data_IF_141381491785
#
_entry.id   IF_141381491785
#
_cell.length_a   1.000
_cell.length_b   1.000
_cell.length_c   1.000
_cell.angle_alpha   90.00
_cell.angle_beta   90.00
_cell.angle_gamma   90.00
#
_symmetry.space_group_name_H-M   'P 1'
#
loop_
_entity.id
_entity.type
_entity.pdbx_description
1 polymer ?
#
# COMPACT_ATOMS: atom_id res chain seq x y z
N UNK A 1 -19.43 -13.07 -8.32
CA UNK A 1 -19.93 -13.03 -7.49
C UNK A 1 -21.48 -12.56 -7.44
N UNK A 2 -21.91 -11.11 -7.79
CA UNK A 2 -23.35 -10.75 -7.93
C UNK A 2 -24.66 -11.34 -8.55
N UNK A 3 -23.41 -12.05 -9.68
CA UNK A 3 -24.45 -13.07 -10.63
C UNK A 3 -24.33 -14.84 -9.67
N UNK A 4 -23.79 -15.02 -8.89
CA UNK A 4 -24.08 -16.37 -7.77
C UNK A 4 -22.96 -17.14 -8.64
N UNK A 5 -22.09 -16.87 -9.84
CA UNK A 5 -20.71 -17.36 -10.28
C UNK A 5 -19.55 -16.85 -9.16
N UNK A 6 -19.33 -18.35 -9.09
CA UNK A 6 -17.70 -18.20 -7.88
C UNK A 6 -16.59 -18.30 -9.15
N UNK A 7 -15.76 -17.30 -9.26
CA UNK A 7 -14.39 -16.89 -10.63
C UNK A 7 -13.52 -17.70 -10.06
N UNK A 8 -12.99 -18.05 -10.43
CA UNK A 8 -11.46 -19.01 -10.82
C UNK A 8 -10.59 -17.86 -9.54
N UNK A 9 -9.31 -18.99 -8.76
CA UNK A 9 -8.35 -18.02 -8.22
C UNK A 9 -7.63 -17.18 -9.22
N UNK A 10 -7.39 -17.90 -10.58
CA UNK A 10 -6.47 -17.17 -10.95
C UNK A 10 -6.85 -15.75 -11.73
N UNK A 11 -8.39 -15.29 -11.44
CA UNK A 11 -8.44 -13.38 -11.27
C UNK A 11 -8.59 -12.88 -9.79
N UNK A 12 -8.04 -13.22 -9.01
CA UNK A 12 -7.04 -13.03 -7.79
C UNK A 12 -5.64 -12.48 -8.21
N UNK A 13 -5.38 -11.56 -8.50
CA UNK A 13 -4.17 -11.33 -8.94
C UNK A 13 -3.61 -10.74 -8.06
N UNK A 14 -2.53 -11.15 -7.09
CA UNK A 14 -1.34 -10.86 -6.17
C UNK A 14 -0.84 -10.11 -6.06
N UNK A 15 0.07 -10.13 -7.25
CA UNK A 15 1.23 -10.00 -7.69
C UNK A 15 0.87 -9.59 -9.37
N UNK A 16 1.08 -8.23 -9.80
CA UNK A 16 1.36 -7.65 -11.42
C UNK A 16 2.63 -7.27 -11.37
N UNK A 17 3.07 -7.60 -12.59
CA UNK A 17 4.57 -6.75 -13.15
C UNK A 17 3.63 -5.82 -14.53
N UNK A 18 4.82 -4.78 -14.20
CA UNK A 18 4.05 -3.30 -14.64
C UNK A 18 5.72 -2.96 -15.85
N UNK A 19 5.35 -2.61 -16.43
CA UNK A 19 6.66 -2.42 -17.76
C UNK A 19 5.93 -1.17 -18.11
N UNK A 20 7.14 -0.20 -18.67
CA UNK A 20 6.79 0.72 -18.76
C UNK A 20 8.56 1.56 -19.43
N UNK A 21 8.23 2.20 -20.03
CA UNK A 21 9.44 3.16 -21.04
C UNK A 21 9.62 4.95 -20.66
N UNK A 22 10.55 5.26 -19.58
CA UNK A 22 10.43 6.51 -19.49
C UNK A 22 12.00 7.15 -19.21
N UNK A 23 11.78 8.33 -20.60
CA UNK A 23 13.29 9.27 -20.53
C UNK A 23 14.67 7.85 -21.04
N UNK A 24 14.13 7.43 -22.06
CA UNK A 24 15.13 6.10 -22.31
C UNK A 24 15.54 5.25 -21.66
N UNK A 25 14.84 4.84 -20.23
CA UNK A 25 15.07 3.66 -19.63
C UNK A 25 13.62 2.81 -19.19
N UNK A 26 13.54 0.83 -19.84
CA UNK A 26 12.96 0.27 -19.66
C UNK A 26 12.93 0.03 -18.15
N UNK A 27 11.20 0.10 -17.04
CA UNK A 27 10.99 -0.38 -16.26
C UNK A 27 10.58 -1.45 -15.98
N UNK A 28 10.94 -2.47 -15.49
CA UNK A 28 10.24 -3.72 -15.16
C UNK A 28 9.98 -3.94 -13.46
N UNK A 29 8.39 -3.75 -12.66
CA UNK A 29 8.60 -3.41 -11.29
C UNK A 29 7.22 -4.83 -11.19
N UNK A 30 7.76 -5.44 -10.16
CA UNK A 30 6.86 -6.30 -9.72
C UNK A 30 5.98 -5.65 -8.63
N UNK A 31 4.68 -5.53 -8.96
CA UNK A 31 4.05 -4.68 -7.31
C UNK A 31 3.03 -5.95 -6.92
N UNK A 32 2.85 -6.07 -5.33
CA UNK A 32 2.05 -6.71 -5.13
C UNK A 32 1.51 -6.17 -3.72
N UNK A 33 -0.04 -6.42 -3.37
CA UNK A 33 -0.56 -6.26 -2.63
C UNK A 33 -0.41 -6.45 -1.09
N UNK A 34 0.33 -5.67 0.02
CA UNK A 34 0.50 -5.80 0.81
C UNK A 34 -0.61 -5.46 2.10
N UNK A 35 -1.23 -4.71 1.87
CA UNK A 35 -2.22 -4.42 2.54
C UNK A 35 -3.44 -3.54 1.74
N UNK A 36 -5.03 -3.56 2.65
CA UNK A 36 -5.72 -3.14 1.44
C UNK A 36 -5.10 -1.91 1.24
N UNK A 37 -4.57 -0.63 1.62
CA UNK A 37 -4.18 0.33 1.12
C UNK A 37 -2.74 0.23 0.79
N UNK A 38 -1.50 -0.78 1.47
CA UNK A 38 -0.17 -0.61 1.00
C UNK A 38 0.35 -1.70 -0.24
N UNK A 39 1.19 -1.09 -1.00
CA UNK A 39 1.78 -1.74 -2.16
C UNK A 39 3.30 -1.96 -1.97
N UNK A 40 3.38 -3.05 -2.03
CA UNK A 40 4.94 -3.50 -2.18
C UNK A 40 5.30 -3.63 -4.05
N UNK A 41 6.44 -3.01 -3.25
CA UNK A 41 6.91 -2.68 -4.98
C UNK A 41 8.83 -3.25 -5.39
N UNK A 42 8.45 -4.33 -5.68
CA UNK A 42 10.15 -4.48 -6.27
C UNK A 42 10.57 -4.48 -7.46
N UNK A 43 11.81 -3.93 -7.90
CA UNK A 43 12.53 -3.27 -9.05
C UNK A 43 14.05 -3.62 -8.96
N UNK A 44 14.77 -4.57 -9.75
CA UNK A 44 16.21 -5.30 -9.44
C UNK A 44 16.75 -5.65 -8.35
N UNK A 45 15.67 -6.45 -7.51
CA UNK A 45 15.98 -6.98 -6.24
C UNK A 45 16.30 -5.69 -5.20
N UNK A 46 15.59 -4.81 -5.47
CA UNK A 46 15.55 -3.50 -4.21
C UNK A 46 14.35 -3.52 -4.07
N UNK A 47 13.24 -3.28 -2.91
CA UNK A 47 12.08 -3.35 -2.53
C UNK A 47 12.08 -1.93 -1.86
N UNK A 48 10.56 -1.43 -1.70
CA UNK A 48 9.94 -0.54 -1.16
C UNK A 48 8.81 -0.25 -1.31
N UNK A 49 7.64 0.05 0.15
CA UNK A 49 6.38 0.28 0.50
C UNK A 49 5.68 1.00 0.13
N UNK A 50 4.74 1.83 -0.53
CA UNK A 50 3.93 2.55 -0.72
C UNK A 50 2.89 2.40 -0.24
N UNK A 51 2.00 3.41 0.07
CA UNK A 51 0.94 3.79 0.83
C UNK A 51 0.02 4.27 -0.68
N UNK A 52 -1.29 3.73 -1.30
CA UNK A 52 -2.39 4.31 -1.92
C UNK A 52 -3.70 4.73 -1.51
N UNK A 53 -4.24 5.76 -1.62
CA UNK A 53 -5.85 5.73 -1.31
C UNK A 53 -6.50 6.28 -2.04
N UNK A 54 -7.67 5.78 -2.79
CA UNK A 54 -8.25 6.11 -4.07
C UNK A 54 -8.66 7.46 -3.29
N UNK A 55 -8.97 8.25 -4.70
CA UNK A 55 -9.46 9.80 -4.75
C UNK A 55 -10.61 9.47 -5.32
N UNK A 56 -12.31 9.99 -4.95
CA UNK A 56 -13.34 10.10 -5.64
C UNK A 56 -13.30 10.19 -7.15
N UNK A 57 -12.05 10.80 -8.04
CA UNK A 57 -11.92 11.40 -8.68
C UNK A 57 -11.11 10.34 -9.68
N UNK A 58 -10.96 9.26 -9.76
CA UNK A 58 -10.19 8.30 -10.30
C UNK A 58 -8.61 8.44 -9.96
N UNK A 59 -8.34 9.24 -9.27
CA UNK A 59 -6.90 9.38 -8.86
C UNK A 59 -6.85 8.89 -7.74
N UNK A 60 -5.65 8.66 -7.33
CA UNK A 60 -4.74 7.92 -6.41
C UNK A 60 -3.91 8.93 -5.29
N UNK A 61 -4.13 9.17 -4.18
CA UNK A 61 -3.29 10.22 -2.92
C UNK A 61 -1.75 8.55 -2.82
N UNK A 62 -0.62 8.96 -3.19
CA UNK A 62 0.43 7.78 -3.12
C UNK A 62 0.94 8.34 -2.15
N UNK A 63 1.71 8.29 -0.73
CA UNK A 63 2.28 8.09 0.21
C UNK A 63 3.52 7.57 0.46
N UNK A 64 4.55 8.14 -0.16
CA UNK A 64 5.76 7.83 0.03
C UNK A 64 6.74 8.73 0.91
N UNK A 65 7.43 8.32 2.10
CA UNK A 65 8.14 8.87 2.67
C UNK A 65 7.85 10.31 3.48
N UNK A 66 6.25 9.46 3.99
CA UNK A 66 6.08 11.07 4.97
C UNK A 66 5.28 12.13 3.84
N UNK A 67 5.45 12.08 2.74
CA UNK A 67 4.66 12.81 1.21
C UNK A 67 3.84 12.29 0.80
N UNK A 68 2.70 12.63 0.38
CA UNK A 68 2.31 12.49 -0.17
C UNK A 68 1.80 13.48 -1.49
N UNK A 69 1.35 12.69 -2.68
CA UNK A 69 1.40 12.74 -3.95
C UNK A 69 -0.18 12.64 -4.47
N UNK A 70 -0.61 13.45 -5.00
CA UNK A 70 -2.16 13.07 -5.97
C UNK A 70 -1.78 12.86 -7.70
N UNK A 71 -2.01 11.88 -7.48
CA UNK A 71 -1.32 11.10 -8.99
C UNK A 71 -3.10 10.44 -9.87
N UNK A 72 -2.65 11.36 -10.94
CA UNK A 72 -4.15 10.75 -12.18
C UNK A 72 -3.51 10.13 -13.48
N UNK A 73 -3.79 9.04 -13.37
CA UNK A 73 -3.54 8.18 -14.95
C UNK A 73 -4.81 8.38 -15.85
N UNK A 74 -4.31 8.48 -16.98
CA UNK A 74 -4.71 8.62 -18.73
C UNK A 74 -4.06 7.57 -19.02
N UNK A 75 -4.92 6.78 -19.31
CA UNK A 75 -4.22 5.76 -20.13
C UNK A 75 -4.38 5.77 -21.83
N UNK A 76 -4.02 5.82 -22.87
CA UNK A 76 -3.92 5.66 -24.10
C UNK A 76 -2.59 5.48 -25.06
N UNK A 77 -3.67 4.93 -26.07
CA UNK A 77 -2.93 3.79 -26.99
C UNK A 77 -1.28 3.05 -26.69
N UNK A 78 -0.55 4.68 -26.89
CA UNK A 78 1.33 3.87 -26.67
C UNK A 78 1.75 4.69 -25.55
N UNK A 79 1.20 5.28 -24.81
CA UNK A 79 1.91 5.83 -23.32
C UNK A 79 0.84 6.12 -22.83
N UNK A 80 1.09 5.78 -21.60
CA UNK A 80 0.24 6.73 -20.10
C UNK A 80 0.75 7.39 -19.92
N UNK A 81 -0.48 8.51 -20.21
CA UNK A 81 0.06 10.14 -19.44
C UNK A 81 -0.25 9.95 -17.14
N UNK A 82 0.76 10.23 -16.68
CA UNK A 82 0.39 10.27 -15.43
C UNK A 82 1.02 11.87 -14.88
N UNK A 83 -0.03 12.33 -14.55
CA UNK A 83 0.00 13.48 -13.90
C UNK A 83 0.27 13.17 -12.35
N UNK A 84 1.10 13.73 -11.62
CA UNK A 84 1.66 13.68 -10.20
C UNK A 84 1.85 15.22 -9.71
N UNK A 85 0.91 15.79 -9.27
CA UNK A 85 0.82 16.77 -8.37
C UNK A 85 0.02 17.84 -9.67
N UNK A 86 1.64 18.95 -9.73
CA UNK A 86 0.84 19.95 -11.07
C UNK A 86 2.13 19.35 -12.23
N UNK A 87 2.86 18.03 -12.16
CA UNK A 87 3.62 17.86 -13.04
C UNK A 87 3.20 16.54 -14.00
N UNK A 88 3.03 16.78 -15.01
CA UNK A 88 2.77 15.48 -16.49
C UNK A 88 4.14 14.61 -16.62
N UNK A 89 4.43 13.32 -16.53
CA UNK A 89 4.74 12.40 -16.90
C UNK A 89 4.63 11.95 -17.86
N UNK A 90 4.81 11.21 -19.31
CA UNK A 90 4.48 10.15 -20.32
C UNK A 90 5.31 8.71 -19.90
N UNK A 91 4.78 7.66 -19.87
CA UNK A 91 5.30 6.86 -19.66
C UNK A 91 4.90 5.90 -20.90
N UNK A 92 5.95 5.57 -21.79
CA UNK A 92 5.41 4.89 -22.86
C UNK A 92 5.29 3.31 -22.58
N UNK A 93 4.67 2.60 -22.89
CA UNK A 93 4.46 1.26 -23.54
C UNK A 93 5.47 0.23 -24.07
N UNK A 94 5.56 -0.38 -24.12
CA UNK A 94 6.78 -1.71 -24.36
C UNK A 94 6.03 -2.10 -25.52
N UNK A 95 5.86 -1.15 -26.72
CA UNK A 95 5.34 -2.01 -28.10
C UNK A 95 6.26 -2.64 -28.92
N UNK A 96 5.80 -3.72 -29.71
CA UNK A 96 6.71 -4.47 -30.28
C UNK A 96 6.49 -3.32 -32.05
N UNK A 97 8.28 -3.24 -32.15
CA UNK A 97 8.67 -2.03 -33.11
C UNK A 97 7.84 -2.55 -34.12
N UNK A 98 7.63 -3.79 -35.02
CA UNK A 98 7.41 -4.72 -36.08
C UNK A 98 5.71 -4.40 -36.33
N UNK A 99 5.08 -3.52 -35.88
CA UNK A 99 4.15 -3.54 -35.73
C UNK A 99 3.63 -2.17 -35.66
N UNK A 100 3.38 -1.48 -36.76
CA UNK A 100 2.86 -0.22 -37.05
C UNK A 100 1.10 0.03 -36.61
N UNK A 101 1.36 1.13 -35.71
CA UNK A 101 -0.13 1.33 -35.56
C UNK A 101 -0.61 2.96 -35.80
N UNK A 102 -1.71 2.79 -36.30
CA UNK A 102 -2.51 4.65 -36.11
C UNK A 102 -2.02 5.21 -34.82
N UNK A 103 -1.60 6.34 -34.58
CA UNK A 103 -1.39 7.01 -33.28
C UNK A 103 -2.70 7.85 -32.90
N UNK A 104 -3.88 8.19 -33.68
CA UNK A 104 -5.11 8.87 -33.68
C UNK A 104 -6.53 8.46 -34.79
N UNK A 105 -7.71 8.40 -34.34
CA UNK A 105 -8.22 7.89 -35.19
C UNK A 105 -8.32 8.89 -36.39
N UNK A 106 -9.05 8.84 -37.45
CA UNK A 106 -8.81 9.23 -38.65
C UNK A 106 -8.93 9.02 -40.36
N UNK A 107 -8.59 8.90 -41.36
CA UNK A 107 -8.82 7.92 -42.35
C UNK A 107 -7.53 8.12 -42.96
N UNK A 108 -6.94 6.82 -43.67
CA UNK A 108 -5.19 6.73 -43.83
C UNK A 108 -5.76 7.45 -45.72
N UNK A 109 -5.35 8.42 -46.15
CA UNK A 109 -4.97 8.75 -46.89
C UNK A 109 -4.30 8.49 -48.42
N UNK A 110 -2.91 8.63 -48.31
CA UNK A 110 -1.81 7.97 -48.89
C UNK A 110 -1.05 6.83 -48.28
N UNK A 111 -0.48 6.33 -49.40
CA UNK A 111 1.11 5.83 -48.92
C UNK A 111 2.12 6.34 -49.44
N UNK A 112 3.13 6.45 -48.83
CA UNK A 112 4.19 7.14 -49.05
C UNK A 112 5.00 6.11 -49.70
N UNK A 113 5.50 5.09 -49.64
CA UNK A 113 6.25 3.66 -49.18
C UNK A 113 5.57 2.56 -49.74
N UNK A 114 5.69 1.67 -50.91
CA UNK A 114 5.27 0.49 -51.72
C UNK A 114 4.99 -0.55 -50.87
N UNK A 115 4.19 -1.50 -51.10
CA UNK A 115 4.53 -3.21 -49.91
C UNK A 115 5.93 -3.60 -50.90
N UNK A 116 6.39 -4.00 -49.67
CA UNK A 116 7.90 -4.45 -49.70
C UNK A 116 8.97 -3.73 -49.85
N UNK A 117 8.52 -2.06 -50.01
CA UNK A 117 10.21 -1.26 -49.69
C UNK A 117 10.78 -1.47 -48.28
N UNK A 118 11.92 -1.08 -48.87
CA UNK A 118 12.77 -0.75 -47.46
C UNK A 118 13.13 0.42 -47.08
N UNK A 119 12.74 0.52 -46.14
CA UNK A 119 12.50 2.15 -44.63
C UNK A 119 13.14 2.14 -43.53
N UNK A 120 14.08 3.26 -43.45
CA UNK A 120 14.85 3.69 -42.48
C UNK A 120 14.02 4.50 -41.53
N UNK A 121 14.89 4.17 -40.55
CA UNK A 121 13.56 4.78 -39.31
C UNK A 121 13.91 6.17 -39.38
N UNK A 122 12.60 6.30 -39.09
CA UNK A 122 12.01 8.09 -39.16
C UNK A 122 11.63 8.61 -40.67
N UNK A 123 11.90 7.60 -41.45
CA UNK A 123 11.29 8.13 -42.45
C UNK A 123 9.47 7.51 -42.60
N UNK A 124 8.77 8.52 -43.50
CA UNK A 124 7.26 8.39 -43.63
C UNK A 124 7.37 7.24 -44.35
N UNK A 125 6.10 6.90 -44.17
CA UNK A 125 5.72 5.47 -44.70
C UNK A 125 3.99 5.69 -45.23
N UNK A 126 3.24 6.63 -44.93
CA UNK A 126 1.91 6.69 -44.98
C UNK A 126 1.62 8.07 -44.43
N UNK A 127 0.34 8.48 -44.95
CA UNK A 127 -0.72 9.80 -44.16
C UNK A 127 -1.92 9.66 -44.02
N UNK A 128 -2.27 10.11 -42.84
CA UNK A 128 -3.45 9.44 -42.56
C UNK A 128 -4.28 11.11 -42.25
N UNK A 129 -5.61 11.45 -42.78
CA UNK A 129 -6.31 12.61 -42.14
C UNK A 129 -6.87 12.84 -41.11
N UNK A 130 -6.61 13.82 -40.01
CA UNK A 130 -6.90 13.72 -39.00
C UNK A 130 -7.82 15.02 -38.84
N UNK A 131 -9.34 15.19 -38.40
CA UNK A 131 -9.95 16.71 -37.58
C UNK A 131 -9.18 17.72 -39.20
N UNK A 132 -9.52 17.04 -40.82
CA UNK A 132 -8.94 17.57 -41.45
C UNK A 132 -7.80 18.07 -42.17
N UNK A 133 -6.89 17.72 -41.11
CA UNK A 133 -5.53 17.76 -41.36
C UNK A 133 -4.93 16.65 -41.92
N UNK A 134 -3.54 17.26 -42.51
CA UNK A 134 -2.77 15.75 -43.09
C UNK A 134 -1.99 15.29 -41.82
N UNK A 135 -1.57 14.27 -41.81
CA UNK A 135 -0.52 14.06 -40.57
C UNK A 135 0.26 12.57 -41.16
N UNK A 136 1.65 12.70 -40.92
CA UNK A 136 2.76 12.06 -41.73
C UNK A 136 2.43 10.86 -40.77
N UNK A 137 3.15 9.48 -41.02
CA UNK A 137 3.03 8.43 -40.01
C UNK A 137 4.59 8.27 -40.82
N UNK A 138 5.63 7.98 -39.54
CA UNK A 138 6.60 7.39 -39.56
C UNK A 138 7.33 6.34 -39.13
N UNK A 139 8.17 5.67 -39.37
CA UNK A 139 8.82 4.40 -39.10
C UNK A 139 9.51 4.10 -37.61
N UNK A 140 9.39 3.53 -36.79
CA UNK A 140 10.38 3.61 -35.42
C UNK A 140 11.77 3.18 -36.02
N UNK A 141 11.81 1.62 -36.75
CA UNK A 141 12.89 1.02 -37.08
C UNK A 141 13.27 0.96 -38.14
N UNK A 142 14.41 0.35 -38.86
CA UNK A 142 14.53 -0.24 -40.50
C UNK A 142 14.32 -0.97 -40.47
N UNK A 143 13.51 -1.28 -41.73
CA UNK A 143 13.22 -2.60 -42.28
C UNK A 143 12.54 -2.70 -43.56
N UNK A 144 11.76 -3.61 -44.28
CA UNK A 144 11.04 -3.65 -44.97
C UNK A 144 9.32 -4.28 -45.00
N UNK A 145 8.66 -3.14 -45.24
CA UNK A 145 7.39 -2.82 -44.47
C UNK A 145 6.26 -3.43 -45.41
N UNK A 146 5.12 -4.27 -44.98
CA UNK A 146 4.03 -4.88 -45.53
C UNK A 146 2.59 -3.90 -45.13
N UNK A 147 1.83 -3.72 -46.37
CA UNK A 147 1.15 -3.21 -45.63
C UNK A 147 -0.71 -4.15 -45.18
N UNK A 148 -1.27 -3.74 -44.01
CA UNK A 148 -2.33 -4.51 -43.48
C UNK A 148 -3.65 -4.21 -44.33
N UNK A 149 -3.52 -2.38 -44.25
CA UNK A 149 -4.51 -1.75 -44.54
C UNK A 149 -4.62 -0.87 -45.71
N UNK A 150 -5.65 -0.71 -46.30
CA UNK A 150 -5.83 -0.52 -48.03
C UNK A 150 -6.27 1.31 -47.65
N UNK A 151 -5.50 2.31 -49.58
CA UNK A 151 -5.67 3.47 -48.83
C UNK A 151 -7.44 3.62 -48.79
N UNK A 152 -8.05 5.07 -47.77
CA UNK A 152 -9.22 5.21 -48.12
C UNK A 152 -10.02 4.44 -46.65
N UNK A 153 -9.03 3.63 -45.90
CA UNK A 153 -10.22 3.02 -44.88
C UNK A 153 -9.78 3.91 -43.59
N UNK A 154 -10.87 3.42 -42.54
CA UNK A 154 -11.22 4.23 -41.38
C UNK A 154 -10.13 3.70 -40.21
N UNK A 155 -9.67 4.26 -39.57
CA UNK A 155 -8.83 4.32 -38.68
C UNK A 155 -9.04 4.24 -37.74
N UNK A 156 -8.82 3.36 -36.20
CA UNK A 156 -8.95 3.64 -34.92
C UNK A 156 -7.58 4.01 -34.51
N UNK A 157 -7.76 4.40 -33.11
CA UNK A 157 -6.29 5.22 -32.16
C UNK A 157 -5.87 3.33 -32.29
N UNK A 158 -4.73 2.66 -32.01
CA UNK A 158 -3.77 1.28 -32.13
C UNK A 158 -4.13 0.82 -32.89
N UNK A 159 -5.05 0.90 -33.81
CA UNK A 159 -5.45 -0.07 -35.26
C UNK A 159 -4.22 0.02 -36.09
N UNK A 160 -3.37 -1.63 -36.26
CA UNK A 160 -2.37 -1.73 -37.19
C UNK A 160 -2.69 -1.46 -38.45
N UNK A 161 -1.71 -0.58 -39.11
CA UNK A 161 -1.70 -0.37 -40.36
C UNK A 161 -0.75 -1.45 -41.47
N UNK A 162 0.64 -1.57 -40.91
CA UNK A 162 1.31 -2.64 -41.82
C UNK A 162 2.18 -2.93 -40.15
N UNK A 163 2.91 -3.82 -41.14
CA UNK A 163 4.08 -4.76 -40.67
C UNK A 163 5.39 -4.32 -41.12
N UNK A 164 6.07 -4.53 -40.19
CA UNK A 164 7.32 -4.38 -40.76
C UNK A 164 8.71 -5.70 -40.41
N UNK A 165 9.58 -5.96 -41.58
CA UNK A 165 10.53 -7.03 -41.35
C UNK A 165 11.45 -6.02 -41.00
N UNK A 166 11.84 -6.23 -39.57
CA UNK A 166 13.38 -5.91 -39.06
C UNK A 166 14.48 -6.33 -39.57
N UNK A 167 15.42 -5.50 -40.21
CA UNK A 167 16.80 -6.26 -40.58
C UNK A 167 17.35 -6.36 -39.69
N UNK A 168 17.76 -5.83 -38.23
CA UNK A 168 17.90 -6.05 -36.92
C UNK A 168 17.28 -6.13 -35.51
N UNK A 169 16.29 -7.39 -35.66
CA UNK A 169 15.47 -7.26 -34.77
C UNK A 169 16.17 -7.22 -32.77
N UNK A 170 17.16 -7.23 -33.18
CA UNK A 170 18.23 -7.42 -31.43
C UNK A 170 18.49 -5.46 -31.38
N UNK A 171 18.13 -4.80 -32.22
CA UNK A 171 18.66 -3.46 -32.27
C UNK A 171 17.71 -2.56 -32.04
N UNK A 172 16.19 -2.78 -31.65
CA UNK A 172 14.85 -2.04 -31.22
C UNK A 172 15.41 -1.33 -30.35
N UNK A 173 15.34 0.75 -30.75
CA UNK A 173 16.75 1.56 -30.68
C UNK A 173 16.82 1.38 -28.99
N UNK A 174 18.32 1.57 -28.40
CA UNK A 174 18.79 2.37 -27.32
C UNK A 174 17.64 2.20 -26.09
N UNK A 175 16.97 1.21 -25.68
CA UNK A 175 16.07 1.31 -24.64
C UNK A 175 16.78 0.37 -23.83
N UNK A 176 17.38 1.17 -22.72
CA UNK A 176 18.14 0.37 -21.79
C UNK A 176 17.44 -0.56 -20.70
N UNK A 177 17.28 -1.31 -20.38
CA UNK A 177 17.11 -1.86 -18.49
C UNK A 177 17.34 -1.37 -17.86
N UNK A 178 16.13 -0.65 -17.03
CA UNK A 178 16.85 0.61 -15.98
C UNK A 178 17.56 -0.66 -14.42
N UNK A 179 18.95 -0.38 -14.77
CA UNK A 179 19.87 -0.85 -13.73
C UNK A 179 20.40 -0.77 -12.45
N UNK A 180 19.83 0.44 -11.87
CA UNK A 180 19.98 1.17 -10.66
C UNK A 180 18.81 0.46 -9.96
N UNK A 181 19.54 0.39 -8.37
CA UNK A 181 18.66 0.24 -6.87
C UNK A 181 17.74 1.10 -6.75
N UNK A 182 17.12 0.93 -6.23
CA UNK A 182 16.32 2.29 -5.68
C UNK A 182 16.84 2.99 -4.30
N UNK A 183 17.66 2.03 -3.65
CA UNK A 183 18.78 2.67 -2.53
C UNK A 183 19.41 3.74 -2.89
N UNK A 184 20.04 3.46 -3.96
CA UNK A 184 20.74 4.34 -5.13
C UNK A 184 20.07 5.84 -5.61
N UNK A 185 18.50 6.17 -5.30
CA UNK A 185 17.72 7.36 -5.49
C UNK A 185 18.15 7.96 -4.26
N UNK A 186 18.25 7.37 -3.18
CA UNK A 186 18.02 8.11 -2.09
C UNK A 186 19.33 9.05 -1.59
N UNK A 187 20.75 8.43 -2.16
CA UNK A 187 21.84 8.80 -1.80
C UNK A 187 22.70 9.70 -2.36
N UNK A 188 21.94 10.34 -4.01
CA UNK A 188 22.10 11.41 -4.55
C UNK A 188 21.96 13.05 -4.33
N UNK A 189 21.27 13.12 -2.85
CA UNK A 189 22.11 14.16 -1.52
C UNK A 189 20.76 15.98 -2.06
N UNK A 190 20.84 16.15 -1.38
CA UNK A 190 21.13 16.73 0.00
C UNK A 190 20.79 16.72 1.11
N UNK A 191 21.90 16.41 2.23
CA UNK A 191 21.91 16.49 3.49
C UNK A 191 20.92 17.83 3.85
N UNK A 192 19.50 17.58 4.05
CA UNK A 192 18.70 18.39 4.76
C UNK A 192 17.97 17.91 5.82
N UNK A 193 18.48 18.03 7.03
CA UNK A 193 17.38 18.05 8.35
C UNK A 193 15.98 17.26 7.96
N UNK A 194 16.64 15.86 8.55
CA UNK A 194 14.95 15.34 9.31
C UNK A 194 15.07 16.39 9.85
N UNK A 195 13.77 17.16 9.45
CA UNK A 195 12.64 17.76 10.48
C UNK A 195 12.08 16.74 11.84
N UNK A 196 13.02 16.51 12.61
CA UNK A 196 13.40 17.36 13.67
C UNK A 196 12.33 18.93 13.57
N UNK A 197 11.53 18.75 14.39
CA UNK A 197 11.05 20.09 15.32
C UNK A 197 12.13 19.93 16.44
N UNK A 198 13.25 20.66 15.66
CA UNK A 198 14.57 21.33 16.33
C UNK A 198 13.59 22.15 17.00
N UNK A 199 12.98 21.75 18.41
CA UNK A 199 13.63 22.61 19.66
C UNK A 199 14.77 21.63 20.08
N UNK A 200 15.77 21.76 19.53
CA UNK A 200 16.91 21.93 20.04
C UNK A 200 17.51 22.87 21.15
N UNK A 201 17.01 22.80 22.16
CA UNK A 201 17.61 23.24 23.61
C UNK A 201 18.56 22.46 23.76
N UNK A 202 19.69 22.96 23.27
CA UNK A 202 21.18 22.27 23.82
C UNK A 202 21.12 22.37 25.44
N UNK A 203 20.53 20.91 26.54
CA UNK A 203 20.34 20.64 27.61
C UNK A 203 20.87 19.18 27.36
N UNK A 204 22.19 18.87 28.41
CA UNK A 204 22.70 17.49 28.41
C UNK A 204 21.43 16.76 29.16
N UNK A 205 21.39 15.33 28.17
CA UNK A 205 20.02 14.85 28.18
C UNK A 205 20.13 14.04 29.14
N UNK A 206 19.27 13.85 29.65
CA UNK A 206 19.31 12.70 30.82
C UNK A 206 18.74 11.44 30.79
N UNK A 207 18.90 10.16 31.26
CA UNK A 207 18.93 8.66 30.60
C UNK A 207 17.20 8.60 30.67
N UNK A 208 16.65 9.68 30.89
CA UNK A 208 14.98 9.56 31.21
C UNK A 208 14.21 9.80 29.78
N UNK A 209 15.23 10.48 28.74
CA UNK A 209 14.45 10.96 27.55
C UNK A 209 15.08 9.89 26.45
N UNK A 210 15.94 9.06 27.02
CA UNK A 210 16.22 7.90 25.49
C UNK A 210 15.42 6.78 25.56
N UNK A 211 14.48 6.62 26.74
CA UNK A 211 13.93 5.61 26.78
C UNK A 211 12.28 5.81 26.58
N UNK A 212 11.79 7.04 26.79
CA UNK A 212 10.80 7.10 26.01
C UNK A 212 10.72 7.55 24.54
N UNK A 213 11.73 8.06 23.61
CA UNK A 213 12.25 7.54 22.52
C UNK A 213 12.21 6.24 21.81
N UNK A 214 12.99 5.27 22.52
CA UNK A 214 12.90 3.55 22.34
C UNK A 214 11.36 3.23 22.35
N UNK A 215 11.15 3.45 23.71
CA UNK A 215 9.69 2.99 23.71
C UNK A 215 8.51 3.21 22.50
N UNK A 216 8.78 5.04 22.02
CA UNK A 216 8.00 5.21 21.43
C UNK A 216 7.77 4.47 19.84
N UNK A 217 9.07 3.69 19.51
CA UNK A 217 9.56 3.03 18.31
C UNK A 217 9.15 1.72 18.45
N UNK A 218 9.45 1.23 19.18
CA UNK A 218 8.90 -0.45 19.74
C UNK A 218 7.52 -0.03 19.69
N UNK A 219 6.73 0.31 20.16
CA UNK A 219 5.55 0.52 20.02
C UNK A 219 5.04 0.82 18.22
N UNK A 220 5.68 1.44 18.11
CA UNK A 220 5.16 2.11 16.37
C UNK A 220 5.30 0.45 15.05
N UNK A 221 6.77 0.06 15.65
CA UNK A 221 7.01 -1.41 15.27
C UNK A 221 6.12 -2.76 15.09
N UNK A 222 5.35 -2.29 16.35
CA UNK A 222 4.67 -3.58 16.62
C UNK A 222 2.90 -3.02 16.05
N UNK A 223 2.72 -1.72 16.14
CA UNK A 223 1.49 -1.64 15.51
C UNK A 223 1.53 -1.76 14.20
N UNK A 224 2.62 -1.40 13.44
CA UNK A 224 3.43 -1.56 12.20
C UNK A 224 3.06 -3.31 11.68
N UNK A 225 3.39 -4.14 12.58
CA UNK A 225 3.73 -5.58 12.46
C UNK A 225 2.33 -6.53 12.70
N UNK A 226 1.61 -5.74 14.15
CA UNK A 226 0.31 -6.33 13.98
C UNK A 226 -0.78 -5.90 12.46
N UNK A 227 -0.61 -4.75 12.30
CA UNK A 227 -1.30 -4.47 10.88
C UNK A 227 -0.87 -5.53 9.99
N UNK A 228 0.42 -5.62 9.78
CA UNK A 228 0.74 -6.30 8.42
C UNK A 228 0.35 -7.96 8.94
N UNK A 229 0.23 -8.35 10.12
CA UNK A 229 -0.05 -9.73 10.29
C UNK A 229 -1.72 -10.06 9.90
N UNK A 230 -2.52 -9.17 10.31
CA UNK A 230 -4.04 -9.20 9.96
C UNK A 230 -3.78 -8.87 8.48
N UNK A 231 -3.32 -8.20 7.85
CA UNK A 231 -3.10 -8.06 6.54
C UNK A 231 -3.25 -9.66 5.76
N UNK A 232 -1.78 -9.88 6.10
CA UNK A 232 -1.92 -11.67 5.79
C UNK A 232 -2.61 -12.56 6.19
N UNK A 233 -3.26 -12.68 6.90
CA UNK A 233 -4.73 -13.20 7.74
C UNK A 233 -5.72 -12.73 6.65
N UNK A 234 -5.85 -11.67 6.37
CA UNK A 234 -6.77 -11.30 4.95
C UNK A 234 -6.12 -11.49 4.06
N UNK A 235 -5.55 -12.31 3.26
CA UNK A 235 -5.09 -13.19 1.95
C UNK A 235 -4.24 -12.29 1.20
N UNK A 236 -3.69 -11.26 1.87
CA UNK A 236 -2.74 -10.47 0.95
C UNK A 236 -1.02 -11.27 1.50
N UNK A 237 -0.38 -10.91 0.16
CA UNK A 237 0.97 -11.89 0.35
C UNK A 237 1.77 -11.10 -0.82
N UNK A 238 3.03 -10.39 0.42
CA UNK A 238 3.86 -10.29 -0.59
C UNK A 238 4.57 -11.84 -1.40
N UNK A 239 5.25 -10.97 -2.50
CA UNK A 239 6.13 -12.38 -2.97
C UNK A 239 7.06 -13.13 -2.35
N UNK A 240 7.39 -14.50 -2.39
CA UNK A 240 8.99 -15.19 -2.04
C UNK A 240 9.76 -14.63 -2.63
N UNK A 241 11.05 -14.67 -2.21
CA UNK A 241 11.71 -14.85 -0.92
C UNK A 241 11.10 -13.70 0.55
N UNK A 242 10.63 -12.79 -0.28
CA UNK A 242 10.11 -11.65 0.96
C UNK A 242 9.76 -11.98 2.17
N UNK A 243 8.53 -12.43 1.80
CA UNK A 243 7.51 -12.88 2.79
C UNK A 243 7.86 -13.73 4.12
N UNK A 244 8.54 -14.92 3.91
CA UNK A 244 9.42 -15.64 4.94
C UNK A 244 10.03 -14.86 5.88
N UNK A 245 11.18 -14.15 4.95
CA UNK A 245 11.46 -13.12 6.19
C UNK A 245 10.75 -12.08 7.12
N UNK A 246 9.58 -11.57 5.96
CA UNK A 246 9.20 -10.03 6.79
C UNK A 246 8.33 -10.47 7.59
N UNK A 247 7.30 -11.76 7.54
CA UNK A 247 6.47 -12.62 8.54
C UNK A 247 7.28 -12.87 9.82
N UNK A 248 8.81 -13.43 9.69
CA UNK A 248 9.68 -13.75 10.79
C UNK A 248 10.04 -12.74 11.35
N UNK A 249 10.06 -11.35 10.75
CA UNK A 249 10.58 -10.59 11.65
C UNK A 249 9.16 -9.22 12.24
N UNK A 250 7.93 -9.46 11.48
CA UNK A 250 6.81 -8.71 12.20
C UNK A 250 6.36 -9.55 13.27
N UNK A 251 6.47 -11.25 13.55
CA UNK A 251 6.13 -11.60 14.71
C UNK A 251 7.54 -11.36 15.97
N UNK A 252 8.57 -11.27 15.31
CA UNK A 252 9.90 -11.11 16.63
C UNK A 252 9.52 -9.56 16.94
N UNK A 253 8.69 -8.92 16.18
CA UNK A 253 8.37 -7.43 16.84
C UNK A 253 7.02 -7.24 17.67
N UNK A 254 6.37 -8.15 17.50
CA UNK A 254 5.10 -8.99 18.18
C UNK A 254 5.32 -9.17 19.77
N UNK A 255 6.65 -10.36 19.41
CA UNK A 255 6.76 -10.88 20.50
C UNK A 255 7.56 -10.31 21.60
N UNK A 256 8.62 -9.63 20.75
CA UNK A 256 9.32 -8.69 21.37
C UNK A 256 9.07 -8.09 22.35
N UNK A 257 7.82 -6.89 21.90
CA UNK A 257 6.81 -5.78 22.09
C UNK A 257 5.87 -6.53 23.26
N UNK A 258 5.32 -7.48 23.31
CA UNK A 258 4.39 -8.12 24.30
C UNK A 258 5.18 -8.60 25.62
N UNK A 259 6.52 -9.10 25.18
CA UNK A 259 7.58 -9.32 26.33
C UNK A 259 8.01 -8.19 27.67
N UNK A 260 7.76 -6.90 27.03
CA UNK A 260 7.84 -6.04 27.86
C UNK A 260 6.82 -5.42 29.15
N UNK A 261 7.48 -5.76 30.25
CA UNK A 261 6.60 -5.36 30.97
C UNK A 261 5.56 -3.91 31.22
N UNK A 262 6.39 -3.17 30.67
CA UNK A 262 5.24 -1.79 30.31
C UNK A 262 4.67 -1.63 29.69
N UNK A 263 4.27 -2.87 28.46
CA UNK A 263 3.52 -3.13 27.38
C UNK A 263 1.93 -2.92 27.88
N UNK A 264 1.50 -3.46 29.17
CA UNK A 264 0.14 -3.62 29.87
C UNK A 264 -0.35 -1.92 30.27
N UNK A 265 0.74 -1.10 31.18
CA UNK A 265 0.12 0.20 31.19
C UNK A 265 0.08 0.58 30.37
N UNK A 266 1.15 0.48 29.12
CA UNK A 266 1.52 1.77 27.93
C UNK A 266 0.55 1.23 27.30
N UNK A 267 -0.29 0.13 27.13
CA UNK A 267 -1.89 0.24 26.53
C UNK A 267 -3.04 0.64 26.82
N UNK A 268 -3.10 0.88 28.04
CA UNK A 268 -3.67 0.97 29.07
C UNK A 268 -3.99 3.02 28.60
N UNK A 269 -2.64 3.00 28.82
CA UNK A 269 -2.47 4.84 29.09
C UNK A 269 -2.62 5.47 27.26
N UNK A 270 -2.70 4.67 26.55
CA UNK A 270 -2.68 4.72 25.06
C UNK A 270 -4.19 4.96 25.18
N UNK A 271 -5.05 3.89 25.48
CA UNK A 271 -6.51 3.73 25.35
C UNK A 271 -7.44 4.49 25.99
N UNK A 272 -6.90 5.33 27.20
CA UNK A 272 -7.59 6.31 28.04
C UNK A 272 -7.14 7.72 27.33
N UNK A 273 -5.87 8.22 26.94
CA UNK A 273 -5.19 9.08 26.04
C UNK A 273 -6.39 9.45 24.68
N UNK A 274 -6.89 8.41 24.25
CA UNK A 274 -7.41 8.25 22.99
C UNK A 274 -9.13 8.66 23.74
N UNK A 275 -9.34 8.54 24.39
CA UNK A 275 -10.85 7.93 24.87
C UNK A 275 -11.07 9.47 26.37
N UNK A 276 -9.85 10.23 26.17
CA UNK A 276 -9.88 11.68 27.38
C UNK A 276 -10.99 12.61 26.42
N UNK A 277 -11.26 13.09 25.63
CA UNK A 277 -12.48 14.03 25.45
C UNK A 277 -13.84 13.46 25.76
N UNK A 278 -13.77 12.36 25.80
CA UNK A 278 -14.97 11.49 25.66
C UNK A 278 -15.19 11.55 27.40
N UNK A 279 -14.30 11.36 28.08
CA UNK A 279 -14.79 10.89 29.90
C UNK A 279 -14.76 12.65 30.28
N UNK A 280 -15.41 12.76 31.59
CA UNK A 280 -15.15 13.37 32.45
C UNK A 280 -14.27 13.64 32.96
N UNK A 281 -13.68 14.64 33.10
CA UNK A 281 -12.01 14.98 33.82
C UNK A 281 -11.90 14.47 35.38
N UNK A 282 -12.47 14.07 35.82
CA UNK A 282 -12.58 13.23 37.58
C UNK A 282 -12.36 12.35 37.23
N UNK A 283 -12.78 11.11 36.03
CA UNK A 283 -12.76 10.15 35.63
C UNK A 283 -11.52 9.98 34.80
N UNK A 284 -11.50 10.50 34.47
CA UNK A 284 -9.95 10.60 33.59
C UNK A 284 -8.69 10.83 34.47
N UNK A 285 -8.93 11.95 35.42
CA UNK A 285 -7.85 11.87 36.36
C UNK A 285 -7.66 10.49 37.38
N UNK A 286 -8.76 9.59 37.94
CA UNK A 286 -8.41 9.04 38.76
C UNK A 286 -8.12 7.54 38.22
N UNK A 287 -8.10 7.20 36.79
CA UNK A 287 -8.26 6.15 35.92
C UNK A 287 -6.16 6.23 35.98
N UNK A 288 -6.17 7.50 35.08
CA UNK A 288 -5.01 8.39 35.07
C UNK A 288 -3.55 7.79 36.34
N UNK A 289 -4.29 8.27 37.02
CA UNK A 289 -3.26 8.57 38.73
C UNK A 289 -3.26 6.40 38.63
N UNK A 290 -4.37 5.65 38.68
CA UNK A 290 -4.11 4.23 39.01
C UNK A 290 -3.56 3.88 38.26
N UNK A 291 -3.40 4.00 36.58
CA UNK A 291 -2.61 3.67 35.57
C UNK A 291 -1.10 3.88 35.97
N UNK A 292 -0.78 5.20 36.26
CA UNK A 292 0.36 5.97 36.24
C UNK A 292 1.07 5.21 37.51
N UNK A 293 0.57 5.29 38.66
CA UNK A 293 0.91 4.67 40.32
C UNK A 293 1.27 2.83 39.85
N UNK A 294 0.56 2.19 39.05
CA UNK A 294 0.44 0.61 38.52
C UNK A 294 2.11 0.80 37.50
N UNK A 295 2.38 1.64 36.39
CA UNK A 295 3.37 1.74 35.92
C UNK A 295 4.62 1.66 36.51
N UNK A 296 4.66 2.80 37.57
CA UNK A 296 5.89 2.86 38.49
C UNK A 296 6.36 2.21 39.57
N UNK A 297 5.05 1.01 39.96
CA UNK A 297 5.11 -0.27 40.83
C UNK A 297 5.66 -1.51 39.87
N UNK A 298 5.63 -1.64 38.98
CA UNK A 298 5.45 -2.75 37.85
C UNK A 298 6.47 -3.52 37.84
N UNK A 299 7.45 -3.67 38.65
CA UNK A 299 8.45 -4.42 39.35
C UNK A 299 8.27 -4.83 40.69
N UNK A 300 7.11 -4.51 41.48
CA UNK A 300 6.70 -5.23 42.92
C UNK A 300 5.84 -6.42 42.88
N UNK A 301 6.19 -7.01 43.63
CA UNK A 301 5.23 -8.05 43.50
C UNK A 301 4.34 -8.51 44.36
N UNK A 302 3.95 -7.01 45.05
CA UNK A 302 2.53 -6.72 45.85
C UNK A 302 1.93 -6.15 45.20
N UNK A 303 1.97 -5.37 44.11
CA UNK A 303 0.94 -4.02 43.42
C UNK A 303 0.68 -5.33 42.32
N UNK A 304 -0.62 -5.41 42.37
CA UNK A 304 -1.49 -6.01 41.31
C UNK A 304 -2.44 -4.89 40.37
N UNK A 305 -2.47 -5.22 39.58
CA UNK A 305 -2.88 -4.32 38.56
C UNK A 305 -4.67 -3.79 39.03
N UNK A 306 -4.62 -2.48 39.25
CA UNK A 306 -6.52 -2.08 39.85
C UNK A 306 -7.56 -2.06 39.06
N UNK A 307 -7.54 -3.15 38.36
CA UNK A 307 -8.51 -3.50 37.28
C UNK A 307 -9.89 -2.93 37.75
N UNK A 308 -10.38 -3.21 39.73
CA UNK A 308 -11.58 -3.97 39.66
C UNK A 308 -12.13 -2.26 39.71
N UNK A 309 -10.73 -1.71 40.30
CA UNK A 309 -10.94 -0.42 40.97
C UNK A 309 -11.74 0.69 39.86
N UNK A 310 -10.67 0.82 38.40
CA UNK A 310 -11.06 1.01 37.52
C UNK A 310 -12.95 0.82 36.80
N UNK A 311 -13.21 -0.86 37.09
CA UNK A 311 -14.74 -0.84 37.04
C UNK A 311 -15.26 -0.23 37.84
N UNK A 312 -15.15 -0.47 39.19
CA UNK A 312 -15.78 0.79 40.13
C UNK A 312 -16.50 1.97 39.88
N UNK A 313 -15.01 2.96 39.57
CA UNK A 313 -15.03 4.46 39.18
C UNK A 313 -16.35 4.49 37.55
N UNK A 314 -15.69 3.47 36.93
CA UNK A 314 -16.73 3.46 35.39
C UNK A 314 -18.08 2.99 35.89
N UNK A 315 -18.40 2.04 37.05
CA UNK A 315 -19.74 1.94 37.28
C UNK A 315 -20.38 2.87 38.22
N UNK A 316 -19.78 3.62 39.05
CA UNK A 316 -20.30 4.37 39.42
C UNK A 316 -20.95 5.90 38.88
N UNK A 317 -19.65 6.15 38.19
CA UNK A 317 -19.83 6.91 36.86
C UNK A 317 -21.49 6.59 36.36
N UNK A 318 -21.71 5.67 35.92
CA UNK A 318 -22.88 5.21 35.16
C UNK A 318 -24.18 4.82 35.88
N UNK A 319 -24.25 4.84 37.19
CA UNK A 319 -25.02 5.32 38.30
C UNK A 319 -25.71 6.20 38.23
N UNK A 320 -24.26 7.06 38.40
CA UNK A 320 -25.21 8.57 38.50
C UNK A 320 -25.51 9.18 37.11
N UNK A 321 -25.61 8.67 35.92
CA UNK A 321 -26.52 9.43 34.47
C UNK A 321 -27.57 8.65 34.63
N UNK A 322 -28.59 9.48 34.95
CA UNK A 322 -29.64 9.53 35.14
C UNK A 322 -30.60 9.73 33.66
N UNK A 323 -29.83 9.87 32.86
CA UNK A 323 -30.77 10.02 31.50
C UNK A 323 -30.70 8.52 30.57
N UNK A 324 -31.66 7.85 30.18
CA UNK A 324 -31.72 6.50 29.59
C UNK A 324 -30.88 6.83 28.42
N UNK A 325 -30.92 7.65 27.45
CA UNK A 325 -29.82 7.87 26.63
C UNK A 325 -28.67 8.33 26.64
N UNK A 326 -27.82 8.42 27.54
CA UNK A 326 -26.94 9.27 27.75
C UNK A 326 -25.40 7.85 28.05
N UNK A 327 -26.29 6.75 29.19
CA UNK A 327 -25.59 5.47 29.55
C UNK A 327 -24.63 4.65 28.53
N UNK A 328 -26.14 4.57 27.14
CA UNK A 328 -25.43 3.70 25.76
C UNK A 328 -24.58 4.43 25.54
N UNK A 329 -24.50 6.00 25.32
CA UNK A 329 -23.46 6.61 24.33
C UNK A 329 -22.57 7.20 25.04
N UNK A 330 -22.29 6.77 26.15
CA UNK A 330 -21.37 6.90 27.20
C UNK A 330 -20.49 5.43 27.31
N UNK A 331 -21.23 4.18 27.32
CA UNK A 331 -20.46 2.93 27.23
C UNK A 331 -19.98 3.10 25.64
N UNK A 332 -20.81 3.10 25.09
CA UNK A 332 -20.26 3.34 23.41
C UNK A 332 -18.92 3.80 23.38
N UNK A 333 -18.52 5.03 23.91
CA UNK A 333 -17.41 5.82 23.93
C UNK A 333 -16.20 5.51 24.68
N UNK A 334 -16.36 4.38 25.70
CA UNK A 334 -15.55 3.71 26.54
C UNK A 334 -15.34 2.65 26.04
N UNK A 335 -16.28 1.83 25.21
CA UNK A 335 -16.60 0.50 24.63
C UNK A 335 -14.58 -0.26 24.71
N UNK A 336 -13.98 0.70 24.22
CA UNK A 336 -12.25 0.12 23.88
C UNK A 336 -11.63 -0.24 25.52
N UNK A 337 -11.99 0.85 26.06
CA UNK A 337 -10.71 0.80 27.24
C UNK A 337 -11.62 -0.57 27.89
N UNK A 338 -13.45 -0.97 27.89
CA UNK A 338 -13.95 -2.24 28.76
C UNK A 338 -13.49 -3.51 28.47
N UNK A 339 -13.13 -3.12 26.96
CA UNK A 339 -12.56 -4.54 26.52
C UNK A 339 -11.52 -4.52 26.74
N UNK A 340 -10.63 -4.09 26.75
CA UNK A 340 -9.22 -4.10 27.74
C UNK A 340 -9.39 -4.47 28.99
N UNK A 341 -10.01 -3.46 29.55
CA UNK A 341 -10.27 -4.12 30.98
C UNK A 341 -10.80 -5.51 31.31
N UNK A 342 -11.45 -6.11 30.75
CA UNK A 342 -12.22 -6.65 30.81
C UNK A 342 -11.51 -8.42 30.67
N UNK A 343 -10.70 -8.00 29.48
CA UNK A 343 -9.66 -9.12 29.38
C UNK A 343 -8.77 -9.17 30.36
N UNK A 344 -7.88 -8.15 30.79
CA UNK A 344 -6.91 -7.97 31.95
C UNK A 344 -7.30 -8.50 32.97
N UNK A 345 -8.90 -8.70 33.67
CA UNK A 345 -9.40 -9.42 34.76
C UNK A 345 -8.89 -10.88 35.01
N UNK A 346 -8.56 -11.36 33.85
CA UNK A 346 -7.60 -12.78 33.70
C UNK A 346 -6.38 -12.78 33.93
N UNK A 347 -5.74 -11.13 34.26
CA UNK A 347 -4.32 -10.81 34.39
C UNK A 347 -3.52 -10.78 33.09
N UNK A 348 -2.31 -9.83 33.53
CA UNK A 348 -1.51 -9.59 32.36
C UNK A 348 -0.88 -10.34 31.38
N UNK A 349 -0.73 -11.59 32.06
CA UNK A 349 -0.57 -12.94 31.20
C UNK A 349 -1.25 -13.20 30.28
N UNK A 350 -2.40 -13.54 30.76
CA UNK A 350 -3.90 -14.02 29.95
C UNK A 350 -4.20 -12.84 29.07
N UNK A 351 -4.19 -11.72 29.48
CA UNK A 351 -4.01 -10.56 28.35
C UNK A 351 -3.79 -10.55 27.01
N UNK A 352 -1.94 -11.19 27.26
CA UNK A 352 -0.61 -11.52 25.91
C UNK A 352 -0.98 -12.15 25.39
N UNK A 353 -1.71 -13.17 25.92
CA UNK A 353 -2.08 -14.77 24.98
C UNK A 353 -3.00 -14.41 23.98
N UNK A 354 -3.60 -13.87 25.00
CA UNK A 354 -5.81 -13.51 24.18
C UNK A 354 -4.58 -12.66 22.75
N UNK A 355 -4.14 -11.90 22.74
CA UNK A 355 -3.75 -11.14 21.52
C UNK A 355 -3.15 -11.84 20.35
N UNK A 356 -2.60 -13.27 21.15
CA UNK A 356 -2.05 -13.95 20.10
C UNK A 356 -3.15 -15.17 19.15
N UNK A 357 -3.95 -15.29 20.31
CA UNK A 357 -5.24 -16.41 20.01
C UNK A 357 -5.90 -15.78 18.98
N UNK A 358 -6.05 -13.94 19.24
CA UNK A 358 -6.93 -13.33 17.88
C UNK A 358 -7.07 -13.59 16.78
N UNK A 359 -4.95 -13.79 16.40
CA UNK A 359 -4.59 -14.25 15.06
C UNK A 359 -5.13 -15.30 14.10
N UNK A 360 -5.33 -16.66 15.62
CA UNK A 360 -5.64 -18.03 15.21
C UNK A 360 -7.05 -17.90 15.27
N UNK A 361 -7.87 -17.09 15.88
CA UNK A 361 -9.26 -17.09 15.92
C UNK A 361 -9.30 -16.56 14.41
N UNK A 362 -8.79 -15.36 14.22
CA UNK A 362 -9.00 -14.70 12.70
C UNK A 362 -9.17 -15.74 11.32
N UNK A 363 -8.29 -16.41 11.92
CA UNK A 363 -7.30 -17.97 11.13
C UNK A 363 -8.75 -18.78 10.74
N UNK A 364 -9.02 -19.06 11.97
CA UNK A 364 -10.31 -20.61 12.31
C UNK A 364 -11.52 -20.11 11.35
N UNK A 365 -11.93 -18.68 11.41
CA UNK A 365 -13.02 -18.00 11.35
C UNK A 365 -13.54 -17.82 10.23
N UNK A 366 -11.87 -17.64 9.18
CA UNK A 366 -12.44 -18.37 7.43
C UNK A 366 -12.22 -19.47 7.59
N UNK A 367 -11.27 -20.27 7.71
CA UNK A 367 -11.00 -21.36 7.32
C UNK A 367 -11.91 -22.76 7.57
N UNK A 368 -12.92 -22.43 8.84
CA UNK A 368 -13.75 -23.28 9.23
C UNK A 368 -14.74 -23.64 7.78
N UNK A 369 -14.98 -22.61 7.02
CA UNK A 369 -15.94 -22.86 6.34
C UNK A 369 -15.37 -23.87 5.11
N UNK A 370 -13.91 -24.26 5.26
CA UNK A 370 -13.56 -24.65 3.60
C UNK A 370 -13.15 -25.82 4.44
N UNK A 371 -12.73 -26.31 6.12
CA UNK A 371 -12.53 -27.47 6.11
C UNK A 371 -12.84 -29.02 6.03
N UNK A 372 -14.86 -28.72 5.87
CA UNK A 372 -15.04 -30.25 5.77
C UNK A 372 -15.96 -30.41 4.47
N UNK A 373 -16.22 -29.35 3.83
CA UNK A 373 -16.89 -29.84 2.69
C UNK A 373 -15.83 -29.30 1.12
N UNK A 374 -15.65 -29.84 0.50
CA UNK A 374 -15.27 -29.64 -0.97
C UNK A 374 -15.53 -28.05 -1.80
N UNK A 375 -14.50 -27.98 -1.83
CA UNK A 375 -14.42 -26.23 -1.94
C UNK A 375 -16.06 -25.82 -3.11
N UNK A 376 -16.81 -26.32 -3.72
CA UNK A 376 -18.03 -26.02 -4.54
C UNK A 376 -19.05 -25.41 -3.42
N UNK A 377 -19.03 -27.01 -2.79
CA UNK A 377 -19.93 -26.98 -1.40
C UNK A 377 -19.71 -25.91 -0.57
N UNK A 378 -18.89 -25.36 -0.09
CA UNK A 378 -18.47 -24.78 0.63
C UNK A 378 -18.59 -23.40 0.51
N UNK A 379 -18.55 -23.04 -0.98
CA UNK A 379 -19.05 -21.88 -1.07
C UNK A 379 -20.70 -21.35 -1.73
N UNK A 380 -21.53 -22.57 -1.39
CA UNK A 380 -22.91 -22.39 -1.75
C UNK A 380 -23.18 -21.95 0.04
#
# INVERSE_FOLDING_TARGET
LEKGHVPKFTHLIKSLNVEFIYQTNKFSLTVSRASANTFFICINQSTFTVNAYALGNNGLLVAIDNRSYSCFLRDETMHYALEIGSTTCLLYKDLDPSVLRSPSAGKLISLLSKDGDHILKGSDYAEIEVMKMVMPLTVTETGCIHYLKSIGSILESGMVIARLELDNPKISGSITPFSLNFESFNSSKPSYNLGSSDYSSQSTLSSTDEIDHHNTATRKKYKSSYQNLIGILDGNCIPEPFFSQCLSQDLLNIATYLAQPSFVPSQLMTTLCRIKNHLPKHIFEAVYNLINHYSVNITSIVYELPIDEIHSIINDHVSILEKEQEQPTFLMNISDLLKITNHLQNGPKAYKVSILAEFLEKYLAVEKHFAYLGFEHSVQ
#
